data_IF_447665569022
#
_entry.id   IF_447665569022
#
_cell.length_a   1.000
_cell.length_b   1.000
_cell.length_c   1.000
_cell.angle_alpha   90.00
_cell.angle_beta   90.00
_cell.angle_gamma   90.00
#
_symmetry.space_group_name_H-M   'P 1'
#
loop_
_entity.id
_entity.type
_entity.pdbx_description
1 polymer ?
#
# COMPACT_ATOMS: atom_id res chain seq x y z
N UNK A 1 13.95 -22.72 -0.28
CA UNK A 1 13.04 -21.35 -0.11
C UNK A 1 11.92 -20.73 -1.13
N UNK A 2 12.62 -21.07 -2.40
CA UNK A 2 11.74 -20.16 -3.80
C UNK A 2 10.53 -21.18 -3.73
N UNK A 3 10.77 -22.39 -3.55
CA UNK A 3 9.02 -23.07 -3.56
C UNK A 3 7.98 -22.11 -2.05
N UNK A 4 8.46 -22.02 -0.68
CA UNK A 4 8.09 -21.90 -0.05
C UNK A 4 7.11 -20.02 -0.38
N UNK A 5 8.13 -19.38 -1.03
CA UNK A 5 7.47 -18.00 -1.74
C UNK A 5 6.62 -18.34 -2.47
N UNK A 6 6.80 -19.18 -3.70
CA UNK A 6 5.30 -19.33 -5.29
C UNK A 6 4.37 -20.44 -4.31
N UNK A 7 4.27 -21.01 -3.14
CA UNK A 7 2.93 -21.36 -2.36
C UNK A 7 2.50 -20.06 -1.71
N UNK A 8 2.93 -19.28 -0.78
CA UNK A 8 2.37 -18.05 -0.19
C UNK A 8 2.15 -16.65 -1.22
N UNK A 9 2.21 -16.62 -2.61
CA UNK A 9 1.83 -16.35 -3.28
C UNK A 9 1.40 -16.70 -3.90
N UNK A 10 0.70 -17.99 -4.46
CA UNK A 10 0.01 -18.52 -5.02
C UNK A 10 -1.38 -18.56 -4.07
N UNK A 11 -1.19 -18.84 -2.75
CA UNK A 11 -2.16 -18.60 -1.96
C UNK A 11 -2.89 -17.58 -1.78
N UNK A 12 -2.21 -16.37 -2.02
CA UNK A 12 -2.67 -14.69 -2.01
C UNK A 12 -2.74 -14.18 -3.02
N UNK A 13 -2.84 -14.83 -4.51
CA UNK A 13 -2.99 -14.81 -5.71
C UNK A 13 -4.73 -15.19 -5.83
N UNK A 14 -4.41 -16.47 -5.07
CA UNK A 14 -5.85 -17.40 -5.36
C UNK A 14 -6.84 -17.12 -3.68
N UNK A 15 -6.61 -16.28 -3.30
CA UNK A 15 -7.57 -15.34 -2.35
C UNK A 15 -8.48 -14.76 -2.95
N UNK A 16 -9.90 -14.73 -2.77
CA UNK A 16 -11.04 -14.16 -3.48
C UNK A 16 -10.59 -12.58 -2.51
N UNK A 17 -10.44 -12.28 -1.74
CA UNK A 17 -10.21 -11.07 -0.80
C UNK A 17 -9.14 -10.06 -1.54
N UNK A 18 -7.76 -10.97 -2.37
CA UNK A 18 -6.95 -10.13 -2.91
C UNK A 18 -7.17 -9.16 -4.45
N UNK A 19 -7.90 -10.52 -4.62
CA UNK A 19 -8.92 -9.75 -6.52
C UNK A 19 -10.20 -8.98 -5.99
N UNK A 20 -10.61 -8.45 -5.45
CA UNK A 20 -11.76 -7.62 -4.63
C UNK A 20 -10.89 -6.50 -4.16
N UNK A 21 -9.85 -6.58 -3.20
CA UNK A 21 -8.97 -5.44 -3.03
C UNK A 21 -8.33 -5.01 -4.21
N UNK A 22 -7.92 -5.44 -4.73
CA UNK A 22 -7.27 -4.73 -5.88
C UNK A 22 -8.33 -3.99 -6.98
N UNK A 23 -9.54 -4.71 -7.05
CA UNK A 23 -11.02 -3.66 -7.73
C UNK A 23 -11.32 -2.94 -7.08
N UNK A 24 -11.60 -2.95 -5.78
CA UNK A 24 -11.92 -1.86 -5.09
C UNK A 24 -10.79 -0.92 -5.10
N UNK A 25 -9.47 -0.63 -5.31
CA UNK A 25 -8.67 0.14 -5.26
C UNK A 25 -8.99 0.95 -6.40
N UNK A 26 -8.71 0.28 -7.94
CA UNK A 26 -8.93 0.78 -9.19
C UNK A 26 -10.25 1.54 -8.84
N UNK A 27 -11.60 1.33 -8.15
CA UNK A 27 -12.79 1.64 -8.55
C UNK A 27 -12.33 3.36 -7.59
N UNK A 28 -11.84 3.09 -6.22
CA UNK A 28 -11.60 4.03 -5.84
C UNK A 28 -10.57 5.45 -6.23
N UNK A 29 -9.70 5.13 -6.79
CA UNK A 29 -8.72 6.21 -8.16
C UNK A 29 -9.76 6.64 -8.74
N UNK A 30 -10.55 5.51 -10.00
CA UNK A 30 -11.74 6.19 -10.73
C UNK A 30 -12.38 7.60 -10.20
N UNK A 31 -13.13 7.02 -8.96
CA UNK A 31 -13.72 8.18 -8.24
C UNK A 31 -13.24 9.34 -7.60
N UNK A 32 -11.44 9.44 -7.37
CA UNK A 32 -11.29 10.26 -6.90
C UNK A 32 -10.40 11.46 -8.14
N UNK A 33 -10.37 10.45 -9.12
CA UNK A 33 -10.05 11.39 -10.84
C UNK A 33 -11.30 11.93 -10.99
N UNK A 34 -12.39 11.32 -11.10
CA UNK A 34 -13.65 12.35 -11.10
C UNK A 34 -14.45 13.01 -10.79
N UNK A 35 -14.02 13.22 -9.42
CA UNK A 35 -14.29 14.03 -8.33
C UNK A 35 -13.12 15.23 -8.62
N UNK A 36 -11.99 15.12 -8.95
CA UNK A 36 -11.05 15.88 -9.37
C UNK A 36 -11.14 16.85 -10.94
N UNK A 37 -12.22 15.99 -11.05
CA UNK A 37 -12.87 16.89 -12.80
C UNK A 37 -13.48 17.39 -12.47
N UNK A 38 -14.42 17.43 -11.63
CA UNK A 38 -15.82 18.01 -11.33
C UNK A 38 -15.61 19.02 -10.18
N UNK A 39 -14.66 19.18 -9.63
CA UNK A 39 -14.67 20.28 -8.19
C UNK A 39 -12.71 20.77 -8.63
N UNK A 40 -12.80 21.12 -9.83
CA UNK A 40 -11.50 21.67 -10.07
C UNK A 40 -11.03 23.14 -9.75
N UNK A 41 -11.73 24.35 -8.99
CA UNK A 41 -11.82 25.34 -8.01
C UNK A 41 -11.21 24.99 -6.33
N UNK A 42 -11.33 23.56 -6.03
CA UNK A 42 -10.80 23.71 -4.94
C UNK A 42 -9.61 22.31 -5.10
N UNK A 43 -10.15 21.27 -6.25
CA UNK A 43 -8.84 20.07 -6.29
C UNK A 43 -8.34 20.58 -7.36
N UNK A 44 -6.84 20.94 -7.26
CA UNK A 44 -5.92 20.97 -8.51
C UNK A 44 -5.62 19.67 -9.38
N UNK A 45 -5.97 19.57 -10.49
CA UNK A 45 -5.99 18.02 -10.83
C UNK A 45 -4.70 17.97 -11.36
N UNK A 46 -3.58 19.13 -11.52
CA UNK A 46 -2.11 18.44 -11.57
C UNK A 46 -1.43 18.31 -10.07
N UNK A 47 -2.16 18.52 -8.68
CA UNK A 47 -1.29 18.00 -7.69
C UNK A 47 -2.11 16.42 -7.62
N UNK A 48 -3.08 16.49 -7.42
CA UNK A 48 -3.94 15.21 -7.46
C UNK A 48 -3.16 13.93 -8.34
N UNK A 49 -3.06 14.45 -9.60
CA UNK A 49 -1.80 13.50 -10.40
C UNK A 49 -1.00 13.51 -10.27
N UNK A 50 -0.40 14.03 -9.60
CA UNK A 50 1.07 13.94 -8.59
C UNK A 50 1.83 13.14 -7.55
N UNK A 51 -0.24 13.17 -7.06
CA UNK A 51 0.01 12.18 -5.62
C UNK A 51 -0.78 10.73 -6.23
N UNK A 52 -1.36 10.40 -7.34
CA UNK A 52 -1.74 9.01 -7.62
C UNK A 52 -3.29 9.16 -7.28
N UNK A 53 -3.96 10.09 -7.18
CA UNK A 53 -5.27 10.44 -6.77
C UNK A 53 -5.33 9.64 -5.25
N UNK A 54 -4.81 9.93 -4.83
CA UNK A 54 -4.85 9.65 -3.04
C UNK A 54 -4.68 7.88 -2.92
N UNK A 55 -4.18 7.49 -4.26
CA UNK A 55 -4.15 5.54 -4.48
C UNK A 55 -3.37 5.16 -3.30
N UNK A 56 -2.12 6.38 -2.27
CA UNK A 56 -1.32 5.39 -1.41
C UNK A 56 -1.77 4.91 -0.34
N UNK A 57 -2.52 5.91 0.09
CA UNK A 57 -3.44 6.13 1.57
C UNK A 57 -4.15 4.51 1.54
N UNK A 58 -4.76 4.28 0.57
CA UNK A 58 -5.58 2.63 0.27
C UNK A 58 -4.83 1.77 0.19
N UNK A 59 -3.48 1.87 -0.32
CA UNK A 59 -2.26 0.88 -0.34
C UNK A 59 -2.12 0.39 0.97
N UNK A 60 -1.79 1.56 1.74
CA UNK A 60 -1.41 1.24 2.89
C UNK A 60 -2.53 0.69 3.72
N UNK A 61 -4.11 0.70 3.57
CA UNK A 61 -4.67 0.19 4.61
C UNK A 61 -5.01 -1.59 3.82
N UNK A 62 -4.87 -1.42 2.47
CA UNK A 62 -5.09 -3.08 1.42
C UNK A 62 -3.28 -3.79 2.77
N UNK A 63 -2.15 -3.02 2.39
CA UNK A 63 -0.67 -3.72 2.85
C UNK A 63 -0.51 -3.73 4.78
N UNK A 64 -1.51 -3.22 4.98
CA UNK A 64 -1.26 -3.40 6.62
C UNK A 64 -2.62 -4.84 6.31
N UNK A 65 -3.91 -4.66 5.92
CA UNK A 65 -4.83 -6.31 6.25
C UNK A 65 -4.17 -7.45 5.87
N UNK A 66 -3.10 -7.42 4.32
CA UNK A 66 -2.58 -8.59 4.44
C UNK A 66 -1.54 -8.81 5.08
N UNK A 67 -0.73 -7.87 5.56
CA UNK A 67 0.34 -8.08 6.63
C UNK A 67 -0.15 -8.85 7.91
N UNK A 68 -1.07 -7.83 8.34
CA UNK A 68 -1.81 -9.11 9.65
C UNK A 68 -2.47 -10.02 9.59
N UNK A 69 -3.07 -10.29 8.22
CA UNK A 69 -3.74 -11.88 8.08
C UNK A 69 -2.68 -12.58 7.43
N UNK A 70 -1.19 -12.96 6.87
CA UNK A 70 -0.25 -13.38 6.07
C UNK A 70 0.02 -13.96 7.73
N UNK A 71 0.18 -13.47 8.56
CA UNK A 71 0.66 -13.99 10.28
C UNK A 71 -0.16 -14.06 10.91
N UNK A 72 -0.94 -13.35 11.56
CA UNK A 72 -2.39 -13.63 12.54
C UNK A 72 -3.00 -14.96 12.54
N UNK A 73 -3.23 -15.70 10.95
CA UNK A 73 -4.10 -16.39 10.59
C UNK A 73 -2.90 -17.73 10.75
N UNK A 74 -1.74 -18.05 10.59
CA UNK A 74 -1.59 -18.75 10.89
C UNK A 74 -0.95 -19.32 12.80
N UNK A 75 -0.78 -17.89 13.14
CA UNK A 75 -0.77 -17.84 14.66
C UNK A 75 -1.96 -18.51 15.26
N UNK A 76 -3.08 -17.95 14.65
CA UNK A 76 -4.44 -18.42 15.47
C UNK A 76 -5.19 -20.11 15.39
N UNK A 77 -4.49 -20.62 13.97
CA UNK A 77 -4.56 -21.67 13.31
C UNK A 77 -3.82 -22.67 13.93
N UNK A 78 -2.50 -22.43 14.75
CA UNK A 78 -1.60 -23.03 15.08
C UNK A 78 -0.67 -24.02 13.94
N UNK A 79 -1.03 -23.93 12.87
CA UNK A 79 -0.13 -24.14 11.54
C UNK A 79 1.05 -23.43 11.25
N UNK A 80 1.65 -22.76 12.12
CA UNK A 80 3.11 -22.49 11.87
C UNK A 80 3.91 -23.77 12.97
N UNK A 81 3.42 -24.60 13.49
CA UNK A 81 4.04 -25.58 14.39
C UNK A 81 4.04 -26.80 13.67
N UNK A 82 3.41 -26.95 12.82
CA UNK A 82 3.02 -28.01 11.60
C UNK A 82 3.89 -28.00 10.56
N UNK A 83 4.36 -26.59 10.47
CA UNK A 83 5.50 -26.36 9.18
C UNK A 83 6.66 -26.27 9.18
N UNK A 84 6.91 -26.07 10.91
CA UNK A 84 8.20 -26.58 11.66
C UNK A 84 8.82 -27.42 11.79
N UNK A 85 7.50 -28.45 11.78
CA UNK A 85 7.85 -30.21 12.08
C UNK A 85 8.10 -30.56 10.65
N UNK A 86 8.35 -30.03 9.43
CA UNK A 86 8.60 -30.37 8.41
C UNK A 86 10.03 -30.10 7.56
N UNK A 87 10.74 -29.57 8.21
CA UNK A 87 12.31 -29.60 8.42
C UNK A 87 12.50 -27.87 7.64
N UNK A 88 11.90 -27.22 7.44
CA UNK A 88 11.52 -25.52 7.78
C UNK A 88 12.38 -24.67 8.91
N UNK A 89 13.36 -23.70 9.00
CA UNK A 89 13.72 -22.90 10.05
C UNK A 89 12.91 -22.04 9.75
N UNK A 90 12.60 -21.29 11.49
CA UNK A 90 11.68 -20.54 11.75
C UNK A 90 11.80 -18.55 10.99
N UNK A 91 13.33 -18.39 10.50
CA UNK A 91 13.27 -17.76 9.79
C UNK A 91 13.37 -17.51 8.61
N UNK A 92 13.27 -19.09 8.03
CA UNK A 92 12.92 -18.98 6.29
C UNK A 92 11.19 -18.56 5.90
N UNK A 93 10.57 -19.12 7.16
CA UNK A 93 9.23 -18.90 6.96
C UNK A 93 8.83 -17.48 6.84
N UNK A 94 9.60 -16.75 7.78
CA UNK A 94 9.10 -15.54 7.97
C UNK A 94 9.23 -14.96 6.78
N UNK A 95 11.04 -14.75 6.05
CA UNK A 95 11.86 -14.44 4.99
C UNK A 95 10.67 -15.15 4.01
N UNK A 96 10.40 -15.56 4.00
CA UNK A 96 9.07 -16.04 2.79
C UNK A 96 7.50 -14.75 2.12
N UNK A 97 7.15 -14.95 3.64
CA UNK A 97 6.04 -13.94 3.90
C UNK A 97 6.37 -12.49 3.59
N UNK A 98 7.80 -12.06 4.28
CA UNK A 98 8.29 -10.59 3.64
C UNK A 98 8.68 -10.46 2.47
N UNK A 99 9.05 -11.31 1.46
CA UNK A 99 9.07 -11.44 0.12
C UNK A 99 8.06 -11.87 -0.92
N UNK A 100 6.39 -12.07 0.23
CA UNK A 100 5.47 -12.32 -0.66
C UNK A 100 4.93 -10.75 -0.47
N UNK A 101 5.05 -10.07 0.29
CA UNK A 101 4.24 -8.68 0.82
C UNK A 101 5.13 -7.66 0.25
N UNK A 102 6.64 -7.92 0.10
CA UNK A 102 7.14 -7.33 -1.10
C UNK A 102 7.40 -7.24 -2.73
N UNK A 103 6.42 -8.30 -3.08
CA UNK A 103 6.16 -9.07 -4.40
C UNK A 103 4.31 -8.30 -4.38
N UNK A 104 3.48 -8.52 -3.52
CA UNK A 104 2.45 -7.53 -3.27
C UNK A 104 2.26 -6.16 -3.44
N UNK A 105 3.50 -5.57 -2.89
CA UNK A 105 3.07 -3.85 -2.44
C UNK A 105 3.55 -3.41 -3.87
N UNK A 106 4.82 -4.59 -4.50
CA UNK A 106 5.15 -3.67 -5.77
C UNK A 106 4.19 -3.81 -6.87
N UNK A 107 3.27 -4.83 -6.83
CA UNK A 107 1.83 -5.00 -7.65
C UNK A 107 1.18 -4.30 -7.35
N UNK A 108 0.68 -3.40 -6.00
CA UNK A 108 -0.14 -2.46 -5.96
C UNK A 108 0.06 -0.90 -6.59
N UNK A 109 1.38 -0.85 -6.38
CA UNK A 109 1.94 0.58 -6.97
C UNK A 109 1.67 0.29 -8.62
N UNK A 110 2.41 -0.39 -9.12
CA UNK A 110 2.56 -0.70 -10.82
C UNK A 110 1.21 -0.36 -11.22
N UNK A 111 0.25 -1.08 -10.38
CA UNK A 111 -1.01 -0.98 -10.94
C UNK A 111 -1.67 0.35 -10.50
N UNK A 112 -1.46 0.87 -9.27
CA UNK A 112 -1.95 2.61 -9.11
C UNK A 112 -1.13 3.28 -10.18
N UNK A 113 0.30 3.26 -10.78
CA UNK A 113 0.57 4.10 -11.68
C UNK A 113 0.06 3.46 -12.98
N UNK A 114 -0.45 2.53 -13.65
CA UNK A 114 -1.07 2.18 -14.60
C UNK A 114 -2.59 3.08 -14.68
N UNK A 115 -3.33 2.68 -13.53
CA UNK A 115 -4.52 3.79 -13.80
C UNK A 115 -4.78 4.99 -13.74
N UNK A 116 -3.56 5.65 -12.83
CA UNK A 116 -3.43 7.02 -12.95
C UNK A 116 -2.99 7.54 -14.55
N UNK A 117 -1.82 7.00 -14.79
CA UNK A 117 -1.72 7.44 -16.05
C UNK A 117 -3.00 7.46 -17.37
N UNK A 118 -3.61 6.02 -16.88
CA UNK A 118 -4.72 6.08 -17.75
C UNK A 118 -5.62 7.23 -17.85
N UNK A 119 -6.18 7.62 -16.16
CA UNK A 119 -7.17 8.28 -16.02
C UNK A 119 -6.34 9.55 -16.11
N UNK A 120 -5.49 9.94 -16.33
CA UNK A 120 -4.92 11.48 -17.00
C UNK A 120 -4.91 11.58 -18.36
N UNK A 121 -4.96 10.58 -18.97
CA UNK A 121 -5.06 10.42 -20.78
C UNK A 121 -6.28 10.88 -21.09
N UNK A 122 -7.01 10.05 -20.28
CA UNK A 122 -8.79 9.52 -20.08
C UNK A 122 -9.39 10.99 -19.75
N UNK A 123 -9.35 11.69 -18.88
CA UNK A 123 -10.04 13.07 -17.79
C UNK A 123 -9.17 14.30 -18.47
N UNK A 124 -7.69 14.30 -18.49
CA UNK A 124 -7.23 15.66 -18.38
C UNK A 124 -6.16 15.43 -19.66
N UNK A 125 -6.39 15.64 -21.36
CA UNK A 125 -5.72 15.46 -22.31
C UNK A 125 -4.68 16.78 -22.25
N UNK A 126 -5.35 17.94 -21.83
CA UNK A 126 -4.39 19.43 -21.66
C UNK A 126 -3.17 19.53 -20.80
N UNK A 127 -3.66 18.41 -20.03
CA UNK A 127 -2.13 18.61 -19.04
C UNK A 127 -0.87 17.67 -19.60
N UNK A 128 0.24 18.69 -19.68
CA UNK A 128 1.75 18.06 -20.23
C UNK A 128 2.33 17.60 -19.40
N UNK A 129 2.80 16.92 -19.62
CA UNK A 129 4.04 15.82 -18.82
C UNK A 129 5.10 16.68 -17.87
N UNK A 130 5.20 18.32 -18.69
CA UNK A 130 6.36 19.27 -18.25
C UNK A 130 5.87 19.88 -17.94
N UNK A 131 4.46 20.16 -17.34
CA UNK A 131 3.73 21.54 -16.47
C UNK A 131 4.55 21.60 -15.28
N UNK A 132 5.19 22.46 -14.69
CA UNK A 132 5.65 22.84 -13.72
C UNK A 132 4.70 23.02 -12.36
N UNK A 133 4.44 22.12 -11.83
CA UNK A 133 3.75 22.10 -10.10
C UNK A 133 3.72 23.15 -9.34
N UNK A 134 3.77 23.67 -8.73
CA UNK A 134 3.70 24.74 -7.47
C UNK A 134 4.80 24.93 -6.98
N UNK A 135 5.93 23.94 -6.95
CA UNK A 135 6.68 23.64 -6.62
C UNK A 135 8.44 23.73 -7.46
N UNK A 136 8.00 23.93 -8.67
CA UNK A 136 9.04 23.92 -9.58
C UNK A 136 9.40 22.61 -10.38
N UNK A 137 8.75 21.70 -9.70
CA UNK A 137 9.40 20.48 -10.61
C UNK A 137 8.33 20.10 -11.54
N UNK A 138 8.94 19.04 -12.40
CA UNK A 138 7.99 18.87 -13.40
C UNK A 138 6.95 17.64 -12.87
N UNK A 139 5.66 17.27 -13.34
CA UNK A 139 4.65 16.45 -12.78
C UNK A 139 5.12 15.28 -12.87
N UNK A 140 6.29 14.77 -14.01
CA UNK A 140 7.13 13.12 -13.71
C UNK A 140 7.32 13.25 -12.47
N UNK A 141 8.56 13.92 -11.99
CA UNK A 141 9.49 14.10 -11.14
C UNK A 141 8.58 14.29 -9.32
N UNK A 142 7.77 15.15 -9.60
CA UNK A 142 6.76 14.80 -8.06
C UNK A 142 6.51 13.81 -7.82
N UNK A 143 5.76 12.72 -9.06
CA UNK A 143 4.96 11.80 -9.11
C UNK A 143 6.13 10.39 -8.70
N UNK A 144 7.45 10.64 -9.01
CA UNK A 144 8.47 9.81 -9.13
C UNK A 144 9.12 10.03 -7.95
N UNK A 145 8.67 11.21 -6.92
CA UNK A 145 9.16 11.33 -5.98
C UNK A 145 8.31 11.12 -4.87
N UNK A 146 7.19 11.33 -4.54
CA UNK A 146 5.94 11.06 -3.88
C UNK A 146 5.98 9.51 -3.75
N UNK A 147 5.80 8.47 -5.25
CA UNK A 147 5.76 7.29 -5.30
C UNK A 147 6.75 6.41 -4.43
N UNK A 148 8.02 6.93 -4.42
CA UNK A 148 8.94 6.78 -3.66
C UNK A 148 9.05 6.84 -2.38
N UNK A 149 8.85 8.27 -1.91
CA UNK A 149 9.19 8.56 -0.69
C UNK A 149 7.46 7.78 0.22
N UNK A 150 6.45 7.45 -0.36
CA UNK A 150 5.12 6.86 -0.13
C UNK A 150 5.95 5.20 0.04
N UNK A 151 6.30 5.02 -0.72
CA UNK A 151 6.93 3.51 -0.49
C UNK A 151 7.61 3.06 0.34
N UNK A 152 8.56 4.04 0.60
CA UNK A 152 9.61 3.57 2.14
C UNK A 152 8.71 4.08 3.17
N UNK A 153 7.97 4.70 3.33
CA UNK A 153 6.89 5.17 4.41
C UNK A 153 6.05 3.98 4.82
N UNK A 154 5.73 3.49 3.67
CA UNK A 154 4.67 2.18 3.82
C UNK A 154 5.50 1.16 4.21
N UNK A 155 6.74 1.01 3.94
CA UNK A 155 7.51 -0.41 4.41
C UNK A 155 8.29 -0.21 5.91
N UNK A 156 8.03 1.26 6.60
CA UNK A 156 8.15 1.64 7.84
C UNK A 156 7.26 1.25 8.67
N UNK A 157 6.02 1.36 8.38
CA UNK A 157 4.61 1.17 9.05
C UNK A 157 4.89 -0.50 8.72
N UNK A 158 4.82 -1.33 7.75
CA UNK A 158 4.31 -2.23 7.90
C UNK A 158 5.50 -3.69 8.58
N UNK A 159 6.58 -3.05 8.64
CA UNK A 159 7.62 -3.72 9.52
C UNK A 159 7.28 -3.89 11.18
N UNK A 160 6.79 -2.77 11.40
CA UNK A 160 5.97 -2.99 13.12
C UNK A 160 4.73 -3.23 12.60
N UNK A 161 3.87 -3.19 11.78
CA UNK A 161 2.18 -4.34 11.61
C UNK A 161 2.88 -5.87 11.94
N UNK A 162 4.02 -6.19 11.51
CA UNK A 162 4.82 -7.63 11.24
C UNK A 162 5.03 -7.61 12.78
N UNK A 163 5.82 -7.21 13.25
CA UNK A 163 6.02 -7.56 14.47
C UNK A 163 5.09 -7.88 15.47
N UNK A 164 4.07 -6.47 15.37
CA UNK A 164 2.76 -7.07 16.13
C UNK A 164 1.98 -8.09 16.50
N UNK A 165 1.68 -8.18 14.72
CA UNK A 165 0.85 -9.34 14.44
C UNK A 165 1.79 -10.73 14.92
N UNK A 166 2.90 -10.98 14.90
CA UNK A 166 3.42 -12.44 15.86
C UNK A 166 3.15 -12.68 17.34
N UNK A 167 3.23 -11.04 17.56
CA UNK A 167 2.63 -10.82 19.05
C UNK A 167 1.20 -10.97 19.60
N UNK A 168 0.14 -10.75 18.78
CA UNK A 168 -1.25 -10.81 18.92
C UNK A 168 -1.28 -11.70 18.17
N UNK A 169 -1.84 -13.03 18.53
CA UNK A 169 -2.59 -14.08 18.25
C UNK A 169 -4.19 -14.06 17.63
N UNK A 170 -4.12 -12.60 17.50
CA UNK A 170 -5.71 -12.45 16.83
C UNK A 170 -5.49 -11.58 15.98
N UNK A 171 -5.88 -11.78 14.15
CA UNK A 171 -5.81 -10.92 12.99
C UNK A 171 -6.41 -9.93 12.77
N UNK A 172 -7.83 -9.92 13.66
CA UNK A 172 -8.59 -8.09 14.12
C UNK A 172 -7.73 -7.51 14.82
N UNK A 173 -6.82 -7.61 15.98
CA UNK A 173 -6.59 -7.08 16.56
C UNK A 173 -5.16 -6.28 16.14
N UNK A 174 -4.68 -6.92 15.45
CA UNK A 174 -3.14 -6.70 14.77
C UNK A 174 -3.21 -5.69 13.37
N UNK A 175 -4.43 -5.93 13.00
CA UNK A 175 -5.24 -5.03 11.90
C UNK A 175 -5.25 -3.75 12.57
N UNK A 176 -6.14 -3.59 13.56
CA UNK A 176 -6.41 -2.32 14.53
C UNK A 176 -5.48 -1.71 14.79
N UNK A 177 -4.18 -2.33 15.61
CA UNK A 177 -2.97 -1.82 16.34
C UNK A 177 -2.35 -0.82 14.54
N UNK A 178 -2.41 -2.00 13.00
CA UNK A 178 -1.50 -1.16 12.82
C UNK A 178 -2.50 0.23 11.74
N UNK A 179 -3.52 0.00 12.01
CA UNK A 179 -4.22 1.40 11.36
C UNK A 179 -4.26 2.67 12.39
N UNK A 180 -4.33 2.24 13.71
CA UNK A 180 -3.99 3.14 14.82
C UNK A 180 -2.57 3.93 14.41
N UNK A 181 -1.33 2.85 14.44
CA UNK A 181 0.06 3.48 14.33
C UNK A 181 -0.03 4.27 12.49
N UNK A 182 -0.39 4.02 11.51
CA UNK A 182 -0.51 5.02 10.63
C UNK A 182 -1.55 6.17 10.50
N UNK A 183 -2.48 6.41 11.59
CA UNK A 183 -3.57 7.15 11.88
C UNK A 183 -2.52 8.27 12.83
N UNK A 184 -1.90 7.61 13.71
CA UNK A 184 -0.29 8.52 14.82
C UNK A 184 0.49 9.35 13.86
N UNK A 185 1.28 8.03 13.16
CA UNK A 185 2.06 8.57 11.89
C UNK A 185 1.51 10.10 11.36
N UNK A 186 0.46 9.88 10.92
CA UNK A 186 -0.21 11.08 10.01
C UNK A 186 -0.22 12.38 10.46
N UNK A 187 -1.11 11.84 11.83
CA UNK A 187 -1.26 13.22 12.76
C UNK A 187 -0.13 13.74 13.33
N UNK A 188 0.81 13.40 13.81
CA UNK A 188 2.13 13.49 13.99
C UNK A 188 3.25 14.21 12.57
N UNK A 189 3.11 13.51 11.52
CA UNK A 189 3.54 14.14 10.56
C UNK A 189 2.69 15.65 10.14
N UNK A 190 1.33 15.85 10.29
CA UNK A 190 0.67 17.32 10.49
C UNK A 190 1.03 18.45 11.25
N UNK A 191 1.11 17.89 12.28
CA UNK A 191 1.43 18.82 13.73
C UNK A 191 3.60 19.38 13.38
N UNK A 192 4.14 18.55 12.98
CA UNK A 192 5.42 18.75 12.43
C UNK A 192 5.28 19.49 11.12
N UNK A 193 4.65 20.01 10.41
CA UNK A 193 4.62 20.63 9.29
C UNK A 193 3.93 21.94 9.44
N UNK A 194 2.50 22.02 10.88
CA UNK A 194 2.20 23.13 11.17
C UNK A 194 3.34 24.15 11.97
N UNK A 195 4.65 23.41 12.55
CA UNK A 195 5.62 23.65 13.28
C UNK A 195 6.68 24.22 12.75
N UNK A 196 6.97 23.23 10.74
CA UNK A 196 7.95 24.18 10.42
C UNK A 196 7.76 25.68 9.46
N UNK A 197 5.81 25.76 9.08
CA UNK A 197 5.84 26.59 8.51
C UNK A 197 5.20 27.81 9.29
#
# INVERSE_FOLDING_TARGET
MTLLVKQELFKLIKKKSTAVLSVLLVVLLIGTALLAKKYTTIIDPVEMTAQLFSATSWIVFIMIAAASTIISMEAQYGTLKNLLYRKYSRGEILVSKWITLVIYSVYLYLLAIIVTVLMKLILFPSISFTEKVSTGQTLIQSLFTYTLGSYIGLWLILSLVLMIACFINSSGASISAGIVFYFASSIISGILIALIQ
#
